data_IF_379948728431
#
_entry.id   IF_379948728431
#
_cell.length_a   1.000
_cell.length_b   1.000
_cell.length_c   1.000
_cell.angle_alpha   90.00
_cell.angle_beta   90.00
_cell.angle_gamma   90.00
#
_symmetry.space_group_name_H-M   'P 1'
#
loop_
_entity.id
_entity.type
_entity.pdbx_description
1 polymer ?
#
# COMPACT_ATOMS: atom_id res chain seq x y z
N UNK A 1 -8.16 -9.73 14.99
CA UNK A 1 -8.38 -9.61 13.36
C UNK A 1 -7.90 -10.74 12.29
N UNK A 2 -8.96 -10.95 11.33
CA UNK A 2 -8.42 -12.07 10.40
C UNK A 2 -8.49 -11.65 9.13
N UNK A 3 -7.61 -12.79 8.37
CA UNK A 3 -7.53 -12.44 6.69
C UNK A 3 -8.80 -11.64 6.50
N UNK A 4 -10.22 -12.02 6.59
CA UNK A 4 -10.95 -12.07 5.87
C UNK A 4 -11.24 -10.34 5.95
N UNK A 5 -11.56 -9.86 7.76
CA UNK A 5 -11.61 -8.40 7.64
C UNK A 5 -10.31 -7.64 7.13
N UNK A 6 -9.38 -7.94 6.94
CA UNK A 6 -7.97 -7.66 6.26
C UNK A 6 -8.00 -7.28 4.65
N UNK A 7 -8.61 -8.09 4.04
CA UNK A 7 -8.85 -8.44 2.82
C UNK A 7 -10.02 -6.95 2.62
N UNK A 8 -11.06 -7.29 3.37
CA UNK A 8 -11.63 -6.35 3.37
C UNK A 8 -11.49 -5.07 3.26
N UNK A 9 -11.03 -4.46 4.19
CA UNK A 9 -10.25 -3.30 4.30
C UNK A 9 -9.12 -2.99 3.21
N UNK A 10 -8.30 -3.68 2.67
CA UNK A 10 -7.83 -3.29 1.68
C UNK A 10 -8.45 -3.21 0.27
N UNK A 11 -9.84 -3.99 -0.09
CA UNK A 11 -10.66 -3.82 -1.03
C UNK A 11 -10.93 -2.31 -1.07
N UNK A 12 -11.62 -1.90 0.39
CA UNK A 12 -11.70 -0.39 0.56
C UNK A 12 -10.11 0.29 0.13
N UNK A 13 -9.39 0.32 -0.03
CA UNK A 13 -8.27 1.15 0.38
C UNK A 13 -8.11 1.30 -1.20
N UNK A 14 -7.92 0.12 -2.01
CA UNK A 14 -7.79 0.21 -3.22
C UNK A 14 -8.92 0.81 -4.42
N UNK A 15 -10.34 1.07 -3.72
CA UNK A 15 -11.22 1.12 -4.51
C UNK A 15 -11.02 2.40 -5.43
N UNK A 16 -9.94 3.01 -5.23
CA UNK A 16 -9.96 4.32 -6.06
C UNK A 16 -8.71 4.61 -6.15
N UNK A 17 -8.13 3.64 -6.69
CA UNK A 17 -6.67 3.64 -6.54
C UNK A 17 -6.04 4.33 -8.12
N UNK A 18 -4.84 5.07 -8.59
CA UNK A 18 -4.60 5.47 -9.66
C UNK A 18 -4.10 4.17 -10.90
N UNK A 19 -4.71 4.12 -11.71
CA UNK A 19 -4.55 3.02 -12.54
C UNK A 19 -3.51 3.76 -13.89
N UNK A 20 -2.80 4.27 -14.18
CA UNK A 20 -1.93 5.50 -14.88
C UNK A 20 -1.39 5.60 -14.15
N UNK A 21 -0.14 6.60 -14.99
CA UNK A 21 0.64 6.97 -14.66
C UNK A 21 2.06 6.46 -13.46
N UNK A 22 2.58 7.56 -12.53
CA UNK A 22 3.69 7.09 -12.30
C UNK A 22 3.40 6.57 -10.54
N UNK A 23 3.81 6.17 -9.77
CA UNK A 23 4.07 6.28 -8.43
C UNK A 23 3.79 7.63 -7.74
N UNK A 24 4.60 7.98 -7.96
CA UNK A 24 4.84 9.55 -7.84
C UNK A 24 3.47 10.63 -7.61
N UNK A 25 3.13 10.17 -9.15
CA UNK A 25 1.63 10.98 -9.43
C UNK A 25 0.68 10.31 -8.35
N UNK A 26 0.41 8.93 -8.28
CA UNK A 26 -0.23 8.36 -7.50
C UNK A 26 -0.19 8.84 -5.66
N UNK A 27 1.09 9.78 -5.52
CA UNK A 27 1.17 10.06 -4.35
C UNK A 27 0.93 11.29 -3.98
N UNK A 28 1.11 11.70 -4.56
CA UNK A 28 0.77 13.60 -4.95
C UNK A 28 -0.74 13.63 -5.71
N UNK A 29 -1.75 12.69 -5.68
CA UNK A 29 -3.05 12.72 -5.16
C UNK A 29 -3.74 12.11 -4.20
N UNK A 30 -2.56 11.67 -3.25
CA UNK A 30 -3.05 10.88 -1.89
C UNK A 30 -3.90 9.68 -2.91
N UNK A 31 -3.69 8.74 -3.52
CA UNK A 31 -3.99 7.36 -3.82
C UNK A 31 -3.12 6.55 -3.86
N UNK A 32 -3.18 5.04 -3.74
CA UNK A 32 -2.42 4.28 -3.98
C UNK A 32 -2.14 3.96 -5.50
N UNK A 33 -1.16 3.22 -5.60
CA UNK A 33 -1.03 2.73 -6.85
C UNK A 33 -1.02 1.65 -7.94
N UNK A 34 -1.78 1.29 -9.26
CA UNK A 34 -1.87 -0.25 -9.16
C UNK A 34 -0.92 -0.09 -10.21
N UNK A 35 0.15 -0.96 -10.35
CA UNK A 35 1.34 -1.44 -10.54
C UNK A 35 1.22 -2.47 -12.09
N UNK A 36 0.49 -2.40 -12.89
CA UNK A 36 0.37 -2.75 -14.40
C UNK A 36 1.01 -4.19 -14.39
N UNK A 37 2.64 -3.70 -14.43
CA UNK A 37 4.07 -4.80 -14.69
C UNK A 37 3.78 -5.89 -13.79
N UNK A 38 3.31 -6.05 -12.25
CA UNK A 38 3.05 -7.20 -11.77
C UNK A 38 2.16 -7.56 -10.86
N UNK A 39 1.04 -6.90 -11.56
CA UNK A 39 -0.58 -7.18 -11.22
C UNK A 39 -0.84 -7.12 -9.69
N UNK A 40 0.01 -6.07 -8.97
CA UNK A 40 -0.07 -5.68 -7.49
C UNK A 40 -0.30 -4.20 -7.50
N UNK A 41 -0.58 -4.06 -6.06
CA UNK A 41 -0.68 -2.32 -5.41
C UNK A 41 0.06 -2.10 -4.88
N UNK A 42 0.50 -1.14 -4.70
CA UNK A 42 1.32 -0.17 -4.00
C UNK A 42 0.84 0.78 -3.16
N UNK A 43 0.32 0.36 -2.12
CA UNK A 43 -0.34 1.55 -0.55
C UNK A 43 1.11 1.40 0.26
N UNK A 44 0.54 2.96 0.58
CA UNK A 44 1.59 3.45 1.91
C UNK A 44 0.89 2.81 3.25
N UNK A 45 2.22 2.66 3.90
CA UNK A 45 2.01 1.31 5.22
C UNK A 45 1.29 2.77 6.01
N UNK A 46 1.06 4.27 5.76
CA UNK A 46 0.70 5.13 6.59
C UNK A 46 -1.22 4.89 6.55
N UNK A 47 -1.30 4.64 5.25
CA UNK A 47 -3.09 4.27 4.81
C UNK A 47 -3.62 3.05 5.21
N UNK A 48 -2.40 1.94 4.92
CA UNK A 48 -3.25 0.81 5.80
C UNK A 48 -2.73 0.18 7.48
N UNK A 49 -2.71 1.45 7.96
CA UNK A 49 -2.14 2.00 9.71
C UNK A 49 -3.69 2.60 9.92
N UNK A 50 -3.94 3.52 8.93
CA UNK A 50 -4.96 4.29 8.89
C UNK A 50 -6.59 3.58 9.12
N UNK A 51 -6.26 2.70 8.25
CA UNK A 51 -7.60 1.70 7.62
C UNK A 51 -8.01 0.90 9.04
N UNK A 52 -7.21 0.52 9.44
CA UNK A 52 -7.44 -0.15 10.75
C UNK A 52 -7.12 -0.11 12.12
N UNK A 53 -7.51 1.40 12.16
CA UNK A 53 -7.52 2.08 13.27
C UNK A 53 -5.64 1.97 14.33
N UNK A 54 -4.57 1.34 13.49
CA UNK A 54 -3.73 1.14 13.80
C UNK A 54 -2.83 2.43 14.11
N UNK A 55 -1.42 3.10 15.28
CA UNK A 55 -0.92 4.30 15.16
C UNK A 55 -0.65 4.19 13.73
N UNK A 56 -0.60 5.30 13.08
CA UNK A 56 0.18 5.97 11.67
C UNK A 56 1.56 5.37 11.71
N UNK A 57 2.69 5.46 12.52
CA UNK A 57 3.69 5.24 11.97
C UNK A 57 4.22 4.36 13.08
N UNK A 58 3.74 3.50 13.42
CA UNK A 58 4.21 1.84 14.61
C UNK A 58 3.51 0.82 13.53
N UNK A 59 4.52 0.12 13.33
CA UNK A 59 4.13 -1.46 12.82
C UNK A 59 3.23 -2.38 13.86
N UNK A 60 1.48 -2.69 13.50
CA UNK A 60 0.95 -3.57 14.55
C UNK A 60 1.31 -4.93 14.03
N UNK A 61 2.15 -5.96 15.04
CA UNK A 61 2.83 -7.08 14.66
C UNK A 61 1.70 -7.70 14.31
N UNK A 62 0.36 -7.93 14.84
CA UNK A 62 -0.59 -9.04 14.06
C UNK A 62 -1.17 -8.46 12.76
N UNK A 63 -1.34 -7.23 12.40
CA UNK A 63 -1.62 -6.56 11.14
C UNK A 63 -0.41 -7.22 10.05
N UNK A 64 0.90 -6.87 10.43
CA UNK A 64 1.90 -7.34 9.67
C UNK A 64 1.77 -8.78 9.21
N UNK A 65 1.32 -9.64 10.22
CA UNK A 65 1.70 -10.92 10.11
C UNK A 65 0.87 -11.29 9.10
N UNK A 66 -0.74 -11.09 9.46
CA UNK A 66 -1.76 -11.05 8.76
C UNK A 66 -1.45 -10.59 7.26
N UNK A 67 -1.16 -9.47 6.57
CA UNK A 67 -0.52 -9.08 5.00
C UNK A 67 0.60 -10.00 5.26
N UNK A 68 1.67 -10.72 5.64
CA UNK A 68 2.35 -11.65 5.08
C UNK A 68 1.89 -12.53 4.71
N UNK A 69 1.22 -13.26 5.49
CA UNK A 69 0.50 -14.25 5.70
C UNK A 69 -0.70 -14.48 3.95
N UNK A 70 -1.41 -13.39 3.59
CA UNK A 70 -1.93 -12.83 2.43
C UNK A 70 -0.96 -12.71 1.41
N UNK A 71 0.05 -12.63 1.35
CA UNK A 71 0.90 -12.85 0.29
C UNK A 71 1.85 -11.08 0.18
N UNK A 72 1.20 -10.20 0.96
CA UNK A 72 1.87 -9.08 0.95
C UNK A 72 3.37 -8.88 1.33
N UNK A 73 3.88 -7.89 0.95
CA UNK A 73 5.69 -7.66 0.92
C UNK A 73 5.51 -6.20 1.24
N UNK A 74 6.40 -5.81 2.82
CA UNK A 74 6.95 -4.25 2.54
C UNK A 74 8.10 -4.26 1.77
N UNK A 75 7.83 -3.12 1.18
CA UNK A 75 8.97 -2.58 0.83
C UNK A 75 8.99 -0.54 0.76
N UNK A 76 9.90 0.03 -0.01
CA UNK A 76 10.00 1.63 0.20
C UNK A 76 10.28 2.19 -1.08
N UNK A 77 9.55 3.14 -1.70
CA UNK A 77 9.42 3.92 -2.93
C UNK A 77 10.47 5.20 -2.46
N UNK A 78 10.74 5.84 -3.41
CA UNK A 78 12.14 6.96 -3.26
C UNK A 78 11.19 8.15 -3.96
N UNK A 79 11.13 9.10 -3.92
CA UNK A 79 10.42 10.05 -4.61
C UNK A 79 11.55 11.13 -4.67
N UNK A 80 11.39 11.89 -6.13
CA UNK A 80 12.34 12.33 -6.96
C UNK A 80 12.04 13.62 -7.34
N UNK A 81 12.40 14.41 -6.59
CA UNK A 81 12.21 16.19 -6.99
C UNK A 81 14.00 16.58 -7.99
N UNK A 82 13.69 16.87 -9.39
CA UNK A 82 14.27 17.39 -10.23
C UNK A 82 15.99 16.75 -10.58
N UNK A 83 15.55 15.42 -9.83
CA UNK A 83 16.49 14.36 -10.31
C UNK A 83 17.04 14.12 -8.68
N UNK A 84 16.73 14.99 -8.12
CA UNK A 84 17.09 14.82 -6.12
C UNK A 84 16.12 14.13 -5.41
N UNK A 85 16.42 13.40 -4.66
CA UNK A 85 15.61 12.08 -4.03
C UNK A 85 15.23 13.30 -3.05
N UNK A 86 13.79 13.30 -2.54
CA UNK A 86 13.63 13.82 -1.73
C UNK A 86 12.39 13.62 -0.59
N UNK A 87 12.50 12.42 -0.73
CA UNK A 87 11.33 11.44 0.67
C UNK A 87 11.66 9.95 0.38
N UNK A 88 11.75 9.26 1.30
CA UNK A 88 11.38 7.51 1.00
C UNK A 88 10.47 7.22 1.87
N UNK A 89 9.46 6.35 0.63
CA UNK A 89 7.95 5.86 1.64
C UNK A 89 8.13 4.59 1.72
N UNK A 90 7.48 4.50 3.18
CA UNK A 90 7.04 3.35 3.22
C UNK A 90 5.86 2.69 2.88
N UNK A 91 6.19 1.58 2.07
CA UNK A 91 5.16 1.34 1.57
C UNK A 91 4.61 -0.68 1.50
N UNK A 92 3.43 -1.10 0.76
CA UNK A 92 3.27 -2.43 0.97
C UNK A 92 2.67 -3.01 -0.43
N UNK A 93 3.32 -3.97 -1.16
CA UNK A 93 3.14 -4.50 -2.30
C UNK A 93 2.12 -5.16 -1.96
N UNK A 94 0.86 -5.27 -2.73
CA UNK A 94 -0.42 -5.71 -1.88
C UNK A 94 -0.60 -6.69 -3.40
N UNK A 95 -0.93 -8.17 -3.57
CA UNK A 95 -1.43 -8.98 -4.95
C UNK A 95 -2.43 -8.82 -5.28
N UNK A 96 -3.16 -8.34 -6.49
CA UNK A 96 -4.39 -8.24 -6.74
C UNK A 96 -4.90 -9.38 -6.61
N UNK A 97 -4.63 -10.43 -6.81
CA UNK A 97 -5.30 -12.05 -7.01
C UNK A 97 -5.89 -12.40 -5.49
N UNK A 98 -4.90 -11.56 -4.21
CA UNK A 98 -5.52 -11.56 -3.03
C UNK A 98 -7.08 -10.89 -2.68
N UNK A 99 -7.53 -10.12 -3.68
CA UNK A 99 -8.60 -8.99 -3.32
C UNK A 99 -9.57 -9.30 -4.53
N UNK A 100 -9.71 -10.42 -5.21
CA UNK A 100 -10.86 -11.26 -6.01
C UNK A 100 -11.64 -12.25 -5.08
#
# INVERSE_FOLDING_TARGET
>A
MTKESVVKGLIEIVSNAQMTGTFHDAYNNDKCYYYKLHNCYIVQTIKINEQFGCAKFSMNPELSAVLRELGCKRTTRQLYEHCVRTKVVSCWIVPDNILK
#
